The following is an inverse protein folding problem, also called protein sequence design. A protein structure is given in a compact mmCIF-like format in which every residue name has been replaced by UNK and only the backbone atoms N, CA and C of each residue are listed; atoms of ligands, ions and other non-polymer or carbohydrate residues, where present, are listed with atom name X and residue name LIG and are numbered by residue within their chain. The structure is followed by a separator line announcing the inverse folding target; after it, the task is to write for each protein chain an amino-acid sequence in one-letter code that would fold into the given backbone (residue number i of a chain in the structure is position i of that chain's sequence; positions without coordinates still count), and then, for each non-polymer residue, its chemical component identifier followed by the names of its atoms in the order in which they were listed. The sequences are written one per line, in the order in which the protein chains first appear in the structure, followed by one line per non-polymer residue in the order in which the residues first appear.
data_IF_307959581131
#
_entry.id   IF_307959581131
#
_cell.length_a   1.000
_cell.length_b   1.000
_cell.length_c   1.000
_cell.angle_alpha   90.00
_cell.angle_beta   90.00
_cell.angle_gamma   90.00
#
_symmetry.space_group_name_H-M   'P 1'
#
loop_
_entity.id
_entity.type
_entity.pdbx_description
1 polymer ?
#
# COMPACT_ATOMS: atom_id res chain seq x y z
N UNK A 1 33.68 -60.06 -18.40
CA UNK A 1 34.05 -59.75 -16.92
C UNK A 1 32.74 -59.15 -16.86
N UNK A 2 32.17 -59.57 -15.30
CA UNK A 2 32.56 -60.06 -14.03
C UNK A 2 32.75 -58.47 -13.39
N UNK A 3 31.65 -57.88 -13.03
CA UNK A 3 31.11 -58.39 -11.25
C UNK A 3 30.11 -57.13 -10.98
N UNK A 4 29.05 -57.94 -10.01
CA UNK A 4 28.57 -57.65 -8.55
C UNK A 4 27.37 -56.11 -8.92
N UNK A 5 26.39 -56.06 -8.67
CA UNK A 5 25.41 -57.05 -7.49
C UNK A 5 25.66 -56.11 -5.88
N UNK A 6 24.59 -55.49 -5.44
CA UNK A 6 23.07 -56.36 -5.07
C UNK A 6 22.44 -55.64 -4.19
N UNK A 7 21.25 -56.10 -4.67
CA UNK A 7 19.64 -55.81 -3.77
C UNK A 7 18.96 -54.21 -3.66
N UNK A 8 18.10 -54.35 -3.97
CA UNK A 8 16.56 -53.96 -2.90
C UNK A 8 16.26 -53.19 -1.66
N UNK A 9 15.89 -51.74 -2.14
CA UNK A 9 14.38 -52.18 -1.50
C UNK A 9 13.47 -50.97 -2.44
N UNK A 10 12.52 -51.56 -2.75
CA UNK A 10 10.84 -51.02 -3.37
C UNK A 10 10.68 -49.38 -2.46
N UNK A 11 10.37 -48.41 -2.99
CA UNK A 11 9.52 -47.72 -2.08
C UNK A 11 8.08 -47.01 -3.17
N UNK A 12 7.45 -47.17 -2.44
CA UNK A 12 6.05 -46.72 -3.51
C UNK A 12 5.65 -45.43 -3.50
N UNK A 13 5.27 -45.05 -4.63
CA UNK A 13 5.52 -44.26 -5.59
C UNK A 13 4.19 -43.02 -4.64
N UNK A 14 4.46 -41.65 -3.98
CA UNK A 14 3.19 -40.49 -4.94
C UNK A 14 4.14 -38.89 -4.85
N UNK A 15 3.28 -37.88 -5.25
CA UNK A 15 4.27 -37.64 -6.57
C UNK A 15 4.38 -35.98 -6.27
N UNK A 16 4.86 -35.68 -7.78
CA UNK A 16 5.11 -34.26 -7.80
C UNK A 16 5.78 -33.49 -7.34
N UNK A 17 6.60 -33.10 -7.04
CA UNK A 17 6.99 -31.98 -6.47
C UNK A 17 7.85 -31.03 -7.82
N UNK A 18 7.30 -30.54 -9.04
CA UNK A 18 7.63 -29.51 -9.33
C UNK A 18 7.75 -28.20 -8.87
N UNK A 19 9.07 -27.64 -8.66
CA UNK A 19 9.41 -27.03 -8.09
C UNK A 19 9.53 -25.53 -8.98
N UNK A 20 8.63 -25.03 -9.15
CA UNK A 20 8.14 -24.01 -10.23
C UNK A 20 8.52 -22.84 -9.23
N UNK A 21 9.71 -22.10 -8.98
CA UNK A 21 10.31 -21.11 -8.73
C UNK A 21 9.02 -19.75 -9.29
N UNK A 22 8.49 -19.59 -8.63
CA UNK A 22 7.58 -18.34 -9.13
C UNK A 22 7.29 -17.92 -7.74
N UNK A 23 8.22 -16.68 -8.25
CA UNK A 23 8.09 -15.41 -7.52
C UNK A 23 6.75 -15.06 -8.43
N UNK A 24 5.51 -15.52 -7.27
CA UNK A 24 4.15 -14.63 -7.77
C UNK A 24 4.32 -13.26 -7.12
N UNK A 25 3.81 -12.05 -8.02
CA UNK A 25 3.14 -10.95 -7.76
C UNK A 25 2.21 -11.49 -6.02
N UNK A 26 2.33 -10.48 -4.77
CA UNK A 26 1.79 -10.75 -3.69
C UNK A 26 0.22 -10.34 -4.28
N UNK A 27 -0.28 -11.47 -4.41
CA UNK A 27 -1.48 -11.80 -4.95
C UNK A 27 -2.72 -11.09 -4.37
N UNK A 28 -2.94 -9.81 -4.36
CA UNK A 28 -4.36 -9.00 -3.32
C UNK A 28 -5.06 -10.11 -3.89
N UNK A 29 -5.85 -11.02 -3.51
CA UNK A 29 -6.45 -12.20 -4.17
C UNK A 29 -8.16 -12.14 -3.59
N UNK A 30 -7.69 -11.57 -2.35
CA UNK A 30 -8.50 -11.75 -0.93
C UNK A 30 -9.16 -10.24 -0.57
N UNK A 31 -10.07 -9.38 -1.61
CA UNK A 31 -10.66 -8.34 -1.24
C UNK A 31 -11.88 -8.29 -0.82
N UNK A 32 -12.08 -9.32 -0.02
CA UNK A 32 -13.13 -9.59 0.79
C UNK A 32 -13.43 -8.57 1.99
N UNK A 33 -14.98 -7.86 2.25
CA UNK A 33 -15.28 -7.14 3.19
C UNK A 33 -14.42 -7.34 4.82
N UNK A 34 -14.14 -8.69 5.01
CA UNK A 34 -13.47 -8.98 6.26
C UNK A 34 -11.88 -8.86 5.98
N UNK A 35 -11.70 -9.10 5.00
CA UNK A 35 -10.09 -8.63 4.64
C UNK A 35 -10.12 -7.15 5.14
N UNK A 36 -10.87 -6.62 4.04
CA UNK A 36 -10.56 -4.99 4.24
C UNK A 36 -10.73 -3.98 5.79
N UNK A 37 -11.90 -5.11 6.47
CA UNK A 37 -11.76 -4.68 7.48
C UNK A 37 -10.86 -4.73 8.74
N UNK A 38 -10.40 -5.89 8.46
CA UNK A 38 -8.70 -6.42 8.96
C UNK A 38 -7.61 -5.27 8.48
N UNK A 39 -7.56 -5.03 7.92
CA UNK A 39 -6.53 -3.62 7.43
C UNK A 39 -6.67 -2.58 7.79
N UNK A 40 -7.98 -1.97 7.06
CA UNK A 40 -8.90 -1.02 7.99
C UNK A 40 -8.25 -0.37 9.98
N UNK A 41 -8.39 -1.37 10.25
CA UNK A 41 -8.27 -1.79 11.79
C UNK A 41 -6.69 -1.80 12.24
N UNK A 42 -6.14 -2.32 11.35
CA UNK A 42 -4.83 -2.36 11.87
C UNK A 42 -4.07 -1.43 11.25
N UNK A 43 -4.25 -0.72 10.25
CA UNK A 43 -3.93 0.59 9.81
C UNK A 43 -4.45 1.59 10.97
N UNK A 44 -6.08 1.72 11.60
CA UNK A 44 -5.71 2.57 12.28
C UNK A 44 -5.05 2.23 14.09
N UNK A 45 -4.75 1.30 14.11
CA UNK A 45 -3.95 0.90 15.28
C UNK A 45 -2.13 1.47 14.95
N UNK A 46 -1.99 1.12 14.28
CA UNK A 46 -0.67 2.06 13.51
C UNK A 46 -0.10 3.61 13.65
N UNK A 47 -1.88 4.04 13.00
CA UNK A 47 -1.88 5.28 13.10
C UNK A 47 -1.83 6.17 14.64
N UNK A 48 -2.91 5.38 15.54
CA UNK A 48 -3.32 5.77 17.03
C UNK A 48 -4.46 6.71 16.65
N UNK A 49 -5.52 6.26 15.83
CA UNK A 49 -6.46 7.52 15.73
C UNK A 49 -7.68 6.49 14.81
N UNK A 50 -8.84 7.14 15.07
CA UNK A 50 -9.61 6.48 14.21
C UNK A 50 -9.76 6.48 12.85
N UNK A 51 -9.89 5.43 12.04
CA UNK A 51 -10.25 6.44 11.09
C UNK A 51 -11.69 6.02 10.10
N UNK A 52 -11.94 7.41 9.51
CA UNK A 52 -13.39 7.59 8.79
C UNK A 52 -12.99 7.44 7.11
N UNK A 53 -13.54 6.97 6.23
CA UNK A 53 -13.29 6.87 4.80
C UNK A 53 -13.53 8.16 4.44
N UNK A 54 -12.34 8.91 3.17
CA UNK A 54 -12.51 10.22 2.40
C UNK A 54 -13.87 10.04 1.73
N UNK A 55 -14.52 10.73 2.06
CA UNK A 55 -15.92 10.86 0.88
C UNK A 55 -15.66 10.95 -0.51
N UNK A 56 -16.38 10.55 -1.01
CA UNK A 56 -16.41 10.68 -2.96
C UNK A 56 -16.08 12.03 -2.98
N UNK A 57 -15.35 12.61 -4.29
CA UNK A 57 -15.34 14.26 -4.65
C UNK A 57 -14.72 15.09 -3.64
N UNK A 58 -13.92 14.47 -2.46
CA UNK A 58 -13.12 15.22 -1.48
C UNK A 58 -12.33 16.38 -2.16
N UNK A 59 -12.41 17.39 -2.05
CA UNK A 59 -11.49 18.47 -2.35
C UNK A 59 -9.90 18.28 -1.47
N UNK A 60 -8.81 17.63 -1.84
CA UNK A 60 -7.82 17.77 -1.03
C UNK A 60 -6.87 19.37 -1.40
N UNK A 61 -7.38 20.66 -1.55
CA UNK A 61 -6.48 22.09 -2.13
C UNK A 61 -5.65 22.02 -0.74
N UNK A 62 -4.42 22.72 -1.72
CA UNK A 62 -3.48 23.42 -0.57
C UNK A 62 -2.26 21.95 -0.51
N UNK A 63 -1.29 22.68 0.48
CA UNK A 63 -0.34 21.65 0.54
C UNK A 63 -0.38 20.85 1.72
N UNK A 64 0.24 20.06 1.64
CA UNK A 64 0.52 18.87 2.45
C UNK A 64 1.87 18.23 2.77
N UNK A 65 1.88 17.84 4.03
CA UNK A 65 3.33 16.93 4.40
C UNK A 65 3.01 15.79 4.67
N UNK A 66 3.34 15.09 3.46
CA UNK A 66 3.29 13.66 3.39
C UNK A 66 4.51 12.53 4.45
N UNK A 67 4.50 12.16 5.53
CA UNK A 67 4.97 10.96 6.20
C UNK A 67 4.74 9.52 5.67
N UNK A 68 5.95 8.85 5.78
CA UNK A 68 5.89 7.32 5.72
C UNK A 68 5.59 7.06 7.32
N UNK A 69 4.65 5.99 7.86
CA UNK A 69 4.88 5.82 8.85
C UNK A 69 4.89 4.48 8.60
N UNK A 70 6.20 3.97 9.68
CA UNK A 70 6.99 3.04 9.80
C UNK A 70 6.89 2.26 11.26
N UNK A 71 6.28 1.57 11.66
CA UNK A 71 6.03 0.72 13.04
C UNK A 71 5.94 1.69 14.29
N UNK A 72 5.35 3.02 14.16
CA UNK A 72 5.20 3.90 15.12
C UNK A 72 5.89 4.95 15.09
N UNK A 73 6.36 5.36 13.84
CA UNK A 73 7.52 6.40 13.67
C UNK A 73 7.23 6.97 11.96
N UNK A 74 6.68 7.98 12.52
CA UNK A 74 6.87 8.98 10.81
C UNK A 74 8.28 9.05 10.02
N UNK A 75 8.30 9.38 9.09
CA UNK A 75 9.18 9.92 8.38
C UNK A 75 9.07 10.84 7.46
N UNK A 76 9.80 12.02 7.04
CA UNK A 76 9.16 12.69 5.55
C UNK A 76 9.26 12.12 4.30
N UNK A 77 8.16 12.00 4.23
CA UNK A 77 8.18 11.50 2.84
C UNK A 77 8.09 11.88 1.18
N UNK A 78 7.69 12.46 1.27
CA UNK A 78 6.95 13.76 -0.07
C UNK A 78 5.87 15.12 1.12
N UNK A 79 6.09 16.19 -0.50
CA UNK A 79 5.20 16.99 -0.40
C UNK A 79 4.57 17.05 -1.25
N UNK A 80 2.74 17.10 -1.36
CA UNK A 80 2.02 17.22 -1.87
C UNK A 80 0.93 18.51 -2.27
N UNK A 81 1.36 18.75 -3.51
CA UNK A 81 0.97 19.86 -3.63
C UNK A 81 -0.61 20.05 -4.65
N UNK A 82 -1.53 19.93 -3.90
CA UNK A 82 -3.02 19.64 -4.83
C UNK A 82 -3.45 21.02 -5.64
N UNK A 83 -3.41 20.91 -6.75
CA UNK A 83 -4.16 21.72 -7.38
C UNK A 83 -5.08 21.59 -8.45
N UNK A 84 -6.08 22.60 -8.80
CA UNK A 84 -7.18 22.66 -9.92
C UNK A 84 -8.17 20.91 -9.58
N UNK A 85 -8.08 20.58 -8.65
CA UNK A 85 -8.41 19.45 -7.79
C UNK A 85 -8.88 18.41 -8.88
N UNK A 86 -7.56 17.70 -9.95
CA UNK A 86 -7.37 16.80 -10.92
C UNK A 86 -5.84 16.59 -10.86
N UNK A 87 -5.08 17.39 -10.21
CA UNK A 87 -3.79 17.12 -10.25
C UNK A 87 -2.84 17.52 -9.15
N UNK A 88 -2.04 16.47 -8.93
CA UNK A 88 -0.96 16.72 -7.87
C UNK A 88 0.40 16.96 -8.17
N UNK A 89 1.02 18.02 -7.39
CA UNK A 89 2.34 18.18 -7.64
C UNK A 89 3.14 17.46 -6.41
N UNK A 90 4.07 16.44 -6.79
CA UNK A 90 4.74 15.45 -5.67
C UNK A 90 5.75 15.62 -5.69
N UNK A 91 6.21 16.38 -4.82
CA UNK A 91 7.93 16.62 -4.18
C UNK A 91 8.61 15.56 -3.20
N UNK A 92 9.39 14.42 -3.72
CA UNK A 92 10.13 13.87 -2.55
C UNK A 92 11.05 14.24 -1.98
N UNK A 93 10.82 14.00 -0.43
CA UNK A 93 11.34 14.83 0.73
C UNK A 93 13.15 14.63 0.63
N UNK A 94 13.43 12.85 0.36
CA UNK A 94 14.59 12.20 -0.04
C UNK A 94 15.44 13.14 -1.23
N UNK A 95 15.06 14.30 -2.11
CA UNK A 95 15.35 15.39 -3.15
C UNK A 95 14.96 16.72 -2.49
N UNK A 96 15.56 17.07 -1.52
CA UNK A 96 15.11 18.82 -1.18
C UNK A 96 15.70 19.39 -2.37
N UNK A 97 16.12 19.31 -3.39
CA UNK A 97 15.56 19.90 -4.77
C UNK A 97 15.33 19.03 -6.54
N UNK A 98 14.25 17.94 -5.92
CA UNK A 98 14.46 16.98 -6.94
C UNK A 98 13.31 17.62 -8.20
N UNK A 99 13.11 16.78 -8.99
CA UNK A 99 11.77 17.21 -9.85
C UNK A 99 10.39 16.84 -9.27
N UNK A 100 9.70 17.98 -9.11
CA UNK A 100 8.19 17.80 -9.30
C UNK A 100 7.59 17.22 -10.15
N UNK A 101 7.16 15.63 -9.91
CA UNK A 101 6.01 15.12 -10.66
C UNK A 101 4.75 15.36 -10.43
N UNK A 102 4.12 16.38 -11.33
CA UNK A 102 2.67 16.23 -11.83
C UNK A 102 1.70 14.95 -12.01
N UNK A 103 1.27 14.67 -11.21
CA UNK A 103 0.48 13.22 -11.42
C UNK A 103 -0.87 13.49 -11.49
N UNK A 104 -1.90 12.80 -12.04
CA UNK A 104 -3.20 12.83 -11.89
C UNK A 104 -3.55 12.13 -10.47
N UNK A 105 -4.46 13.13 -10.09
CA UNK A 105 -5.25 11.99 -8.47
C UNK A 105 -6.85 12.03 -9.26
N UNK A 106 -7.34 10.97 -8.27
CA UNK A 106 -8.64 11.11 -8.37
C UNK A 106 -9.47 10.56 -6.77
N UNK A 107 -10.84 10.72 -6.84
CA UNK A 107 -11.38 10.27 -5.70
C UNK A 107 -12.39 9.34 -6.33
N UNK A 108 -12.43 7.86 -6.97
CA UNK A 108 -13.51 7.71 -7.52
C UNK A 108 -14.48 6.78 -7.13
N UNK A 109 -14.38 6.54 -5.72
CA UNK A 109 -15.71 6.20 -4.66
C UNK A 109 -14.82 6.11 -3.28
N UNK A 110 -16.07 6.41 -2.26
CA UNK A 110 -16.08 6.40 -0.65
C UNK A 110 -14.41 5.63 -0.48
N UNK A 111 -13.92 6.18 0.49
CA UNK A 111 -12.59 5.67 0.49
C UNK A 111 -11.20 5.26 -0.08
N UNK A 112 -11.55 5.82 -1.65
CA UNK A 112 -10.54 4.91 -2.55
C UNK A 112 -10.00 6.29 -3.29
N UNK A 113 -8.44 6.26 -3.49
CA UNK A 113 -7.72 7.59 -3.85
C UNK A 113 -6.79 6.98 -4.85
N UNK A 114 -7.08 7.18 -6.03
CA UNK A 114 -5.70 7.21 -7.31
C UNK A 114 -4.79 8.55 -7.28
N UNK A 115 -3.68 7.86 -7.01
CA UNK A 115 -2.40 8.84 -7.39
C UNK A 115 -1.41 8.04 -8.92
N UNK A 116 -1.34 8.61 -9.74
CA UNK A 116 -0.48 8.14 -11.07
C UNK A 116 -0.93 6.99 -11.25
N UNK A 117 -2.43 6.37 -11.20
CA UNK A 117 -2.52 5.12 -11.21
C UNK A 117 -2.62 3.77 -10.16
N UNK A 118 -1.97 4.06 -9.13
CA UNK A 118 -1.98 2.92 -8.12
C UNK A 118 -3.58 3.64 -7.28
N UNK A 119 -3.83 2.66 -6.81
CA UNK A 119 -4.94 2.85 -5.58
C UNK A 119 -4.38 2.75 -4.37
N UNK A 120 -5.29 3.41 -3.68
CA UNK A 120 -4.60 3.88 -2.35
C UNK A 120 -6.21 3.64 -1.67
N UNK A 121 -6.42 2.75 -0.49
CA UNK A 121 -7.34 3.28 0.45
C UNK A 121 -7.05 4.88 1.17
N UNK A 122 -8.12 5.49 1.52
CA UNK A 122 -8.61 7.41 1.86
C UNK A 122 -8.81 7.30 2.89
N UNK A 123 -7.70 7.72 4.38
CA UNK A 123 -9.24 8.27 5.41
C UNK A 123 -8.61 9.41 5.99
N UNK A 124 -9.47 10.11 6.81
CA UNK A 124 -9.39 10.95 7.63
C UNK A 124 -9.10 10.75 8.75
N UNK A 125 -8.18 11.20 9.93
CA UNK A 125 -8.11 10.79 11.14
C UNK A 125 -8.94 11.91 12.08
N UNK A 126 -8.96 11.49 13.38
CA UNK A 126 -9.63 12.78 14.09
C UNK A 126 -9.25 13.85 14.47
N UNK A 127 -7.61 14.19 14.34
CA UNK A 127 -6.83 15.21 13.90
C UNK A 127 -6.58 16.07 12.70
N UNK A 128 -7.83 15.28 11.48
CA UNK A 128 -7.95 15.87 10.08
C UNK A 128 -6.26 15.65 9.45
N UNK A 129 -5.90 14.26 9.72
CA UNK A 129 -4.83 13.82 9.21
C UNK A 129 -5.55 13.06 7.78
N UNK A 130 -5.15 13.20 6.59
CA UNK A 130 -4.84 12.15 5.40
C UNK A 130 -4.58 11.02 6.03
N UNK A 131 -4.72 9.93 5.79
CA UNK A 131 -4.10 8.51 5.88
C UNK A 131 -4.26 8.01 4.53
N UNK A 132 -3.04 7.72 3.58
CA UNK A 132 -2.96 6.75 2.50
C UNK A 132 -2.52 5.66 2.46
N UNK A 133 -3.32 4.36 2.15
CA UNK A 133 -2.89 3.51 2.51
C UNK A 133 -3.15 1.89 1.51
N UNK A 134 -1.78 1.39 0.82
CA UNK A 134 -2.70 0.27 0.49
C UNK A 134 -3.54 -1.10 0.77
N UNK A 135 -4.04 -1.87 0.11
CA UNK A 135 -5.05 -3.23 0.39
C UNK A 135 -4.19 -4.18 1.23
N UNK A 136 -2.96 -3.49 1.68
CA UNK A 136 -1.81 -4.80 2.64
C UNK A 136 -1.24 -4.18 3.85
N UNK A 137 -2.02 -3.17 4.46
CA UNK A 137 -0.91 -2.03 5.02
C UNK A 137 -0.24 -2.36 4.91
N UNK A 138 1.43 -2.67 3.92
CA UNK A 138 2.31 -2.58 3.91
C UNK A 138 3.08 -1.03 3.42
N UNK A 139 2.33 -0.42 2.90
CA UNK A 139 2.34 1.06 2.81
C UNK A 139 1.63 1.68 3.67
N UNK A 140 1.78 2.60 4.16
CA UNK A 140 1.22 3.75 5.23
C UNK A 140 1.69 5.26 5.12
N UNK A 141 0.84 6.22 4.64
CA UNK A 141 1.35 7.30 4.42
C UNK A 141 0.31 8.08 5.15
N UNK A 142 0.96 9.38 5.74
CA UNK A 142 0.28 9.98 6.96
C UNK A 142 0.36 11.41 6.65
N UNK A 143 -0.38 12.00 6.08
CA UNK A 143 -0.66 13.45 5.10
C UNK A 143 -0.90 14.81 6.30
N UNK A 144 -0.40 15.98 6.53
CA UNK A 144 -1.18 17.06 7.33
C UNK A 144 -0.47 17.96 6.77
N UNK A 145 -1.70 18.94 6.75
CA UNK A 145 -1.87 20.42 6.17
C UNK A 145 -1.06 21.24 6.55
N UNK A 146 -0.05 21.99 5.75
CA UNK A 146 0.46 22.95 5.77
C UNK A 146 -0.39 24.62 6.35
#
# INVERSE_FOLDING_TARGET
MLTCGWLIWLVVATPGCGVSDSHQPIDHKDDSPAYREQVWRAVSQRVNSDLTPLPTDTLLDGTWNVELEMMGNRLPFAKYEFDDGSSVSVTLTVQENGPTSLVPYHIPDEGRFSLDGEIYHAATTMRDELVLFNGDQSLVLVATKQ
#
